data_IF_056210966219
#
_entry.id   IF_056210966219
#
_cell.length_a   1.000
_cell.length_b   1.000
_cell.length_c   1.000
_cell.angle_alpha   90.00
_cell.angle_beta   90.00
_cell.angle_gamma   90.00
#
_symmetry.space_group_name_H-M   'P 1'
#
loop_
_entity.id
_entity.type
_entity.pdbx_description
1 polymer ?
#
# COMPACT_ATOMS: atom_id res chain seq x y z
N UNK A 1 -2.06 4.58 -8.99
CA UNK A 1 -2.63 4.63 -7.64
C UNK A 1 -1.82 6.27 -7.01
N UNK A 2 -2.45 6.24 -6.44
CA UNK A 2 -1.95 7.65 -5.42
C UNK A 2 -1.25 7.07 -3.85
N UNK A 3 -0.10 7.93 -3.73
CA UNK A 3 0.55 7.18 -1.91
C UNK A 3 -0.58 7.03 -1.22
N UNK A 4 -1.54 7.74 -0.84
CA UNK A 4 -2.67 7.88 -0.16
C UNK A 4 -3.08 6.46 -0.21
N UNK A 5 -3.32 6.11 -1.62
CA UNK A 5 -4.55 5.33 -2.12
C UNK A 5 -3.58 3.61 -1.78
N UNK A 6 -2.20 3.59 -1.67
CA UNK A 6 -1.43 2.74 -1.00
C UNK A 6 -1.84 2.59 0.17
N UNK A 7 -1.21 3.50 0.82
CA UNK A 7 -1.39 3.69 2.63
C UNK A 7 -2.74 2.62 2.93
N UNK A 8 -3.85 3.33 2.77
CA UNK A 8 -5.22 2.71 2.79
C UNK A 8 -5.18 0.70 2.48
N UNK A 9 -4.27 0.29 1.31
CA UNK A 9 -4.36 -0.79 1.09
C UNK A 9 -3.08 -1.38 2.13
N UNK A 10 -1.76 -0.89 2.29
CA UNK A 10 -0.74 -1.37 3.07
C UNK A 10 -1.44 -1.40 4.58
N UNK A 11 -2.44 -0.89 5.28
CA UNK A 11 -3.13 -0.61 6.24
C UNK A 11 -3.93 -1.55 6.22
N UNK A 12 -4.95 -1.80 5.40
CA UNK A 12 -5.89 -2.75 5.11
C UNK A 12 -5.23 -4.65 5.13
N UNK A 13 -4.21 -4.76 4.29
CA UNK A 13 -3.31 -5.46 4.48
C UNK A 13 -2.29 -5.99 5.63
N UNK A 14 -2.04 -5.22 6.63
CA UNK A 14 -1.10 -5.14 7.28
C UNK A 14 0.64 -5.72 6.63
N UNK A 15 0.61 -5.18 6.07
CA UNK A 15 1.58 -5.57 5.08
C UNK A 15 3.10 -4.83 5.85
N UNK A 16 4.03 -5.95 5.61
CA UNK A 16 5.43 -5.53 5.79
C UNK A 16 6.33 -4.37 5.74
N UNK A 17 6.90 -3.74 6.69
CA UNK A 17 7.26 -2.48 5.81
C UNK A 17 8.13 -2.39 4.35
N UNK A 18 9.07 -3.96 4.34
CA UNK A 18 9.98 -3.76 2.91
C UNK A 18 8.98 -4.40 1.79
N UNK A 19 8.24 -4.82 2.30
CA UNK A 19 6.89 -4.97 1.12
C UNK A 19 6.04 -3.48 0.39
N UNK A 20 5.89 -3.07 1.84
CA UNK A 20 5.41 -1.63 1.65
C UNK A 20 6.25 -0.67 1.02
N UNK A 21 7.21 -0.73 1.30
CA UNK A 21 8.43 0.35 0.17
C UNK A 21 8.59 -0.31 -1.00
N UNK A 22 8.89 -2.11 -1.05
CA UNK A 22 8.30 -2.46 -2.67
C UNK A 22 7.36 -2.18 -3.53
N UNK A 23 5.71 -2.33 -2.62
CA UNK A 23 4.51 -1.52 -3.67
C UNK A 23 4.80 -0.19 -4.06
N UNK A 24 4.80 0.65 -2.90
CA UNK A 24 5.51 2.07 -3.20
C UNK A 24 6.26 2.33 -4.35
N UNK A 25 7.17 1.71 -4.44
CA UNK A 25 8.43 1.91 -5.41
C UNK A 25 7.53 1.65 -7.05
N UNK A 26 7.11 0.58 -6.81
CA UNK A 26 6.62 0.34 -8.72
C UNK A 26 5.26 0.68 -8.95
N UNK A 27 4.44 1.32 -7.80
CA UNK A 27 3.00 1.35 -8.17
C UNK A 27 2.33 3.31 -8.15
N UNK A 28 3.24 3.37 -7.35
CA UNK A 28 3.13 5.25 -7.13
C UNK A 28 4.32 5.55 -7.79
N UNK A 29 5.80 5.34 -7.58
CA UNK A 29 7.17 5.39 -7.97
C UNK A 29 7.21 5.65 -9.65
N UNK A 30 6.46 4.06 -9.84
CA UNK A 30 6.51 3.81 -11.32
C UNK A 30 7.87 3.03 -11.75
N UNK A 31 8.65 2.81 -10.55
CA UNK A 31 9.82 1.67 -11.10
C UNK A 31 9.20 0.53 -11.44
N UNK A 32 10.67 -0.73 -11.92
CA UNK A 32 10.25 -1.84 -12.62
C UNK A 32 10.51 -2.58 -11.72
N UNK A 33 9.93 -3.60 -11.30
CA UNK A 33 9.86 -4.72 -10.40
C UNK A 33 10.56 -5.66 -10.58
N UNK A 34 11.99 -5.51 -11.53
CA UNK A 34 12.75 -6.16 -11.25
C UNK A 34 14.19 -5.52 -10.95
N UNK A 35 14.14 -3.97 -10.86
CA UNK A 35 15.26 -2.93 -10.39
C UNK A 35 15.18 -2.92 -8.61
N UNK A 36 13.61 -2.49 -8.02
CA UNK A 36 13.40 -2.77 -7.11
C UNK A 36 13.56 -4.38 -6.50
N UNK A 37 13.26 -5.33 -6.63
CA UNK A 37 14.13 -6.30 -6.19
C UNK A 37 15.73 -6.83 -6.43
N UNK A 38 16.36 -6.19 -7.09
CA UNK A 38 17.59 -6.24 -7.16
C UNK A 38 18.03 -5.03 -5.83
N UNK A 39 17.36 -3.81 -5.85
CA UNK A 39 18.15 -2.92 -4.92
C UNK A 39 17.86 -3.58 -3.05
N UNK A 40 16.69 -4.07 -2.88
CA UNK A 40 16.34 -4.80 -1.71
C UNK A 40 16.66 -6.40 -1.72
N UNK A 41 17.66 -6.66 -2.51
CA UNK A 41 18.13 -7.91 -1.82
C UNK A 41 16.67 -9.12 -1.88
N UNK A 42 15.72 -8.80 -3.03
CA UNK A 42 14.89 -9.81 -3.16
C UNK A 42 14.58 -10.43 -4.41
N UNK A 43 13.68 -11.35 -4.36
CA UNK A 43 13.19 -12.03 -5.28
C UNK A 43 12.32 -11.44 -6.29
N UNK A 44 12.48 -11.56 -7.83
CA UNK A 44 11.77 -10.40 -8.23
C UNK A 44 10.29 -11.38 -8.31
N UNK A 45 10.15 -12.62 -8.38
CA UNK A 45 8.73 -13.45 -8.04
C UNK A 45 8.10 -12.94 -6.60
N UNK A 46 8.78 -12.38 -5.62
CA UNK A 46 8.42 -12.32 -4.53
C UNK A 46 7.57 -10.45 -4.51
N UNK A 47 8.33 -9.63 -5.36
CA UNK A 47 7.85 -8.36 -5.68
C UNK A 47 6.60 -8.47 -6.69
N UNK A 48 6.67 -9.48 -7.18
CA UNK A 48 5.62 -9.16 -8.39
C UNK A 48 4.76 -10.26 -7.62
N UNK A 49 4.17 -11.14 -6.43
CA UNK A 49 3.00 -11.23 -5.88
C UNK A 49 3.36 -10.07 -4.52
N UNK A 50 3.94 -9.51 -4.37
CA UNK A 50 3.59 -8.65 -3.28
C UNK A 50 2.18 -6.92 -4.24
N UNK A 51 2.99 -6.95 -5.40
CA UNK A 51 2.40 -5.87 -6.07
C UNK A 51 1.00 -6.75 -6.74
N UNK A 52 0.79 -7.92 -7.40
CA UNK A 52 -0.56 -8.59 -7.65
C UNK A 52 -1.60 -8.47 -6.36
N UNK A 53 -1.13 -8.97 -5.19
CA UNK A 53 -2.42 -8.83 -3.85
C UNK A 53 -2.63 -7.27 -3.58
N UNK A 54 -1.57 -6.53 -3.48
CA UNK A 54 -1.80 -4.73 -3.58
C UNK A 54 -2.89 -4.64 -4.60
N UNK A 55 -2.75 -4.45 -5.54
CA UNK A 55 -3.71 -4.20 -6.86
C UNK A 55 -4.91 -5.14 -6.24
N UNK A 56 -5.28 -6.71 -5.90
CA UNK A 56 -6.25 -6.79 -5.91
C UNK A 56 -6.84 -6.19 -4.65
N UNK A 57 -6.46 -6.01 -3.46
CA UNK A 57 -7.47 -5.26 -2.37
C UNK A 57 -7.27 -4.49 -2.41
N UNK A 58 -6.40 -3.72 -3.53
CA UNK A 58 -7.30 -1.92 -4.16
C UNK A 58 -8.61 -2.09 -4.75
N UNK A 59 -8.76 -3.20 -5.70
CA UNK A 59 -9.78 -3.11 -6.31
C UNK A 59 -11.12 -3.69 -5.27
N UNK A 60 -10.86 -4.28 -4.54
CA UNK A 60 -11.71 -4.94 -3.69
C UNK A 60 -12.14 -3.56 -2.48
N UNK A 61 -11.18 -3.07 -2.34
CA UNK A 61 -11.46 -1.58 -1.83
C UNK A 61 -12.11 -0.57 -2.22
N UNK A 62 -11.74 -0.30 -4.02
CA UNK A 62 -12.36 0.65 -4.56
C UNK A 62 -14.07 0.22 -4.83
N UNK A 63 -14.46 -1.22 -5.35
CA UNK A 63 -15.42 -1.90 -5.31
C UNK A 63 -15.96 -2.19 -3.94
N UNK A 64 -15.79 -1.57 -3.05
CA UNK A 64 -16.52 -1.57 -1.70
C UNK A 64 -17.27 -0.12 -1.32
N UNK A 65 -16.77 1.10 -1.85
CA UNK A 65 -17.47 2.13 -1.65
C UNK A 65 -16.42 3.37 -2.26
N UNK A 66 -16.53 4.45 -2.45
CA UNK A 66 -15.50 5.82 -2.55
C UNK A 66 -14.33 5.87 -1.61
N UNK A 67 -13.39 5.87 -1.99
CA UNK A 67 -11.97 5.76 -1.42
C UNK A 67 -11.45 7.14 -0.24
N UNK A 68 -11.54 6.61 0.88
CA UNK A 68 -11.32 7.40 2.09
C UNK A 68 -10.69 9.04 1.50
N UNK A 69 -11.42 10.18 2.47
CA UNK A 69 -10.87 11.43 2.13
C UNK A 69 -9.75 11.38 2.98
N UNK A 70 -8.56 12.02 2.31
CA UNK A 70 -7.01 12.62 2.58
C UNK A 70 -7.02 12.54 4.30
N UNK A 71 -8.22 12.85 5.00
CA UNK A 71 -7.99 13.15 6.37
C UNK A 71 -8.01 11.77 7.17
N UNK A 72 -8.75 10.79 6.75
CA UNK A 72 -8.80 9.63 7.31
C UNK A 72 -7.91 8.72 7.11
N UNK A 73 -7.40 8.69 6.52
CA UNK A 73 -5.87 7.93 6.46
C UNK A 73 -5.08 8.17 7.46
N UNK A 74 -5.24 9.68 8.16
CA UNK A 74 -4.18 10.22 8.89
C UNK A 74 -5.11 10.05 10.34
N UNK A 75 -6.01 10.04 10.28
CA UNK A 75 -6.91 10.71 11.33
C UNK A 75 -7.00 8.79 12.31
N UNK A 76 -6.07 8.89 12.94
CA UNK A 76 -6.35 7.79 14.03
C UNK A 76 -5.63 8.20 15.29
N UNK A 77 -5.50 9.25 15.44
CA UNK A 77 -5.40 10.04 16.75
C UNK A 77 -6.36 10.95 16.82
N UNK A 78 -7.82 10.48 17.32
CA UNK A 78 -8.17 11.47 18.08
C UNK A 78 -8.99 10.30 18.81
N UNK A 79 -8.67 9.79 19.95
CA UNK A 79 -9.16 9.46 20.90
C UNK A 79 -10.31 10.58 21.45
N UNK A 80 -11.37 10.28 22.27
CA UNK A 80 -12.21 11.34 22.34
C UNK A 80 -11.28 11.80 23.88
N UNK A 81 -11.62 12.82 24.53
CA UNK A 81 -10.99 12.99 25.92
C UNK A 81 -12.44 12.52 26.73
N UNK A 82 -11.13 11.82 28.15
CA UNK A 82 -12.16 10.78 28.79
C UNK A 82 -12.78 12.27 29.52
N UNK A 83 -14.03 12.34 29.51
CA UNK A 83 -14.82 12.66 30.77
C UNK A 83 -15.02 12.30 32.21
#
# INVERSE_FOLDING_TARGET
MTPEQLRVVVRAMRLPDASAAAARAVLVDGQRPADVARACGLKQTSVSRTIKRVLRTYDEIAAAGPWPPREAADSSLSLPPLR
#
